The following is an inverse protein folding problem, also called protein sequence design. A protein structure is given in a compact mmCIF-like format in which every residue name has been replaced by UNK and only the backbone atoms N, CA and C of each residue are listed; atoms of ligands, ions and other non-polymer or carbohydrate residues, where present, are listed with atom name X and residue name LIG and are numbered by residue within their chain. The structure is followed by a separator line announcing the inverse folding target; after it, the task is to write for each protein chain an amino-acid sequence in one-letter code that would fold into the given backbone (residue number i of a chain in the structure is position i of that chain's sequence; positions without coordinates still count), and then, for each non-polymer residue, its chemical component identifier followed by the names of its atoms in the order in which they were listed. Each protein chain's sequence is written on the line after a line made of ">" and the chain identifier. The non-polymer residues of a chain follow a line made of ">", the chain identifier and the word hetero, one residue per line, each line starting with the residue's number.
data_IF_303356228157
#
_entry.id   IF_303356228157
#
_cell.length_a   1.000
_cell.length_b   1.000
_cell.length_c   1.000
_cell.angle_alpha   90.00
_cell.angle_beta   90.00
_cell.angle_gamma   90.00
#
_symmetry.space_group_name_H-M   'P 1'
#
loop_
_entity.id
_entity.type
_entity.pdbx_description
1 polymer ?
#
# COMPACT_ATOMS: atom_id res chain seq x y z
N UNK A 1 26.11 -17.46 -42.44
CA UNK A 1 25.16 -18.02 -41.54
C UNK A 1 25.17 -18.31 -40.13
N UNK A 2 26.66 -18.21 -39.13
CA UNK A 2 26.57 -18.51 -37.80
C UNK A 2 26.89 -17.31 -37.08
N UNK A 3 27.15 -15.85 -37.88
CA UNK A 3 27.38 -14.72 -37.91
C UNK A 3 25.82 -13.98 -37.49
N UNK A 4 25.08 -14.74 -38.57
CA UNK A 4 23.55 -13.82 -38.65
C UNK A 4 22.80 -14.63 -37.41
N UNK A 5 23.28 -15.56 -37.32
CA UNK A 5 22.18 -16.54 -35.95
C UNK A 5 23.10 -15.94 -34.82
N UNK A 6 23.44 -15.55 -34.27
CA UNK A 6 24.59 -14.91 -33.18
C UNK A 6 24.35 -13.21 -33.06
N UNK A 7 24.07 -12.70 -33.97
CA UNK A 7 23.20 -11.12 -34.14
C UNK A 7 22.09 -11.10 -33.85
N UNK A 8 21.41 -12.18 -34.48
CA UNK A 8 19.43 -12.31 -34.31
C UNK A 8 19.63 -12.63 -32.73
N UNK A 9 20.29 -13.57 -32.44
CA UNK A 9 19.95 -13.77 -30.79
C UNK A 9 20.89 -12.86 -29.95
N UNK A 10 21.74 -11.98 -30.36
CA UNK A 10 21.78 -10.52 -29.17
C UNK A 10 21.27 -9.18 -29.48
N UNK A 11 20.37 -9.37 -30.72
CA UNK A 11 19.40 -8.43 -31.04
C UNK A 11 17.76 -8.48 -30.41
N UNK A 12 17.51 -9.69 -30.72
CA UNK A 12 16.31 -10.77 -29.49
C UNK A 12 16.65 -10.18 -28.35
N UNK A 13 17.58 -10.60 -27.41
CA UNK A 13 18.13 -10.73 -26.20
C UNK A 13 18.27 -8.87 -25.63
N UNK A 14 18.14 -8.07 -26.70
CA UNK A 14 18.60 -6.66 -26.73
C UNK A 14 17.10 -6.51 -25.98
N UNK A 15 16.07 -6.34 -27.03
CA UNK A 15 14.97 -6.35 -27.68
C UNK A 15 13.90 -6.31 -25.83
N UNK A 16 14.39 -7.77 -25.44
CA UNK A 16 13.83 -8.45 -24.44
C UNK A 16 13.86 -7.99 -22.96
N UNK A 17 14.98 -7.11 -23.02
CA UNK A 17 15.62 -6.08 -22.13
C UNK A 17 14.95 -4.92 -21.62
N UNK A 18 14.63 -4.34 -22.77
CA UNK A 18 14.16 -2.70 -23.27
C UNK A 18 12.76 -2.97 -22.75
N UNK A 19 12.11 -4.06 -22.79
CA UNK A 19 10.35 -4.07 -22.89
C UNK A 19 10.12 -3.32 -21.27
N UNK A 20 10.96 -4.07 -20.27
CA UNK A 20 10.37 -3.36 -18.82
C UNK A 20 10.57 -2.16 -18.55
N UNK A 21 11.70 -1.24 -19.67
CA UNK A 21 11.60 0.20 -19.41
C UNK A 21 10.94 1.02 -20.11
N UNK A 22 10.78 0.22 -21.26
CA UNK A 22 9.38 0.85 -21.82
C UNK A 22 7.81 1.17 -21.63
N UNK A 23 7.78 -0.07 -20.97
CA UNK A 23 6.59 0.28 -20.11
C UNK A 23 6.32 1.16 -19.13
N UNK A 24 7.56 1.23 -18.11
CA UNK A 24 7.79 2.26 -17.03
C UNK A 24 7.64 3.70 -17.50
N UNK A 25 8.48 3.91 -18.71
CA UNK A 25 8.48 5.01 -19.36
C UNK A 25 6.81 5.60 -19.80
N UNK A 26 6.33 4.64 -20.05
CA UNK A 26 4.72 4.47 -20.46
C UNK A 26 3.71 4.69 -19.03
N UNK A 27 4.27 4.19 -18.34
CA UNK A 27 4.23 4.42 -16.85
C UNK A 27 4.47 6.38 -16.33
N UNK A 28 5.33 6.66 -16.49
CA UNK A 28 5.78 7.91 -15.94
C UNK A 28 4.96 9.13 -17.10
N UNK A 29 4.51 8.59 -18.23
CA UNK A 29 4.09 9.41 -19.20
C UNK A 29 2.11 9.64 -18.80
N UNK A 30 1.85 8.50 -18.54
CA UNK A 30 0.51 8.69 -18.11
C UNK A 30 0.42 8.96 -16.32
N UNK A 31 0.80 9.03 -15.87
CA UNK A 31 1.59 9.47 -14.20
C UNK A 31 1.56 11.69 -14.63
N UNK A 32 2.15 12.08 -16.01
CA UNK A 32 2.12 13.18 -15.71
C UNK A 32 1.09 13.81 -16.67
N UNK A 33 0.83 13.17 -17.55
CA UNK A 33 -0.89 13.32 -18.55
C UNK A 33 -1.70 13.37 -17.15
N UNK A 34 -2.15 13.04 -15.82
CA UNK A 34 -2.77 13.16 -15.42
C UNK A 34 -2.86 14.47 -14.99
N UNK A 35 -1.61 15.03 -14.51
CA UNK A 35 -1.52 16.53 -14.37
C UNK A 35 -1.95 17.62 -15.33
N UNK A 36 -1.74 17.43 -16.08
CA UNK A 36 -2.14 17.98 -17.68
C UNK A 36 -4.30 17.82 -17.42
N UNK A 37 -4.19 17.00 -17.70
CA UNK A 37 -5.88 16.65 -17.55
C UNK A 37 -6.38 17.41 -16.47
N UNK A 38 -5.68 17.07 -15.09
CA UNK A 38 -6.16 17.73 -14.17
C UNK A 38 -6.60 19.49 -14.35
N UNK A 39 -5.36 20.04 -14.66
CA UNK A 39 -5.02 21.14 -15.19
C UNK A 39 -6.71 21.94 -16.57
N UNK A 40 -6.61 21.01 -17.63
CA UNK A 40 -7.34 21.04 -17.88
C UNK A 40 -9.23 21.03 -17.28
N UNK A 41 -9.10 20.55 -15.79
CA UNK A 41 -10.64 20.61 -15.51
C UNK A 41 -11.67 19.25 -15.88
N UNK A 42 -10.50 18.27 -16.67
CA UNK A 42 -11.10 17.02 -16.89
C UNK A 42 -10.35 15.94 -15.67
N UNK A 43 -10.81 15.75 -14.58
CA UNK A 43 -10.47 15.45 -13.62
C UNK A 43 -11.05 13.37 -13.16
N UNK A 44 -12.28 13.27 -14.20
CA UNK A 44 -12.22 12.17 -14.55
C UNK A 44 -11.04 11.19 -15.39
N UNK A 45 -10.85 11.58 -16.34
CA UNK A 45 -9.33 11.31 -17.03
C UNK A 45 -7.91 11.28 -16.32
N UNK A 46 -8.12 12.30 -15.45
CA UNK A 46 -6.58 12.34 -14.49
C UNK A 46 -6.77 11.23 -13.29
N UNK A 47 -7.46 11.37 -13.28
CA UNK A 47 -7.85 9.78 -11.49
C UNK A 47 -7.40 8.78 -12.69
N UNK A 48 -8.00 8.60 -14.53
CA UNK A 48 -7.93 7.34 -15.20
C UNK A 48 -6.45 7.34 -15.22
N UNK A 49 -6.09 8.42 -15.69
CA UNK A 49 -4.48 8.23 -15.49
C UNK A 49 -3.39 7.76 -14.65
N UNK A 50 -3.80 8.29 -13.42
CA UNK A 50 -3.12 7.50 -12.48
C UNK A 50 -3.24 6.32 -12.21
N UNK A 51 -4.65 6.07 -12.11
CA UNK A 51 -4.74 4.47 -12.64
C UNK A 51 -4.15 3.79 -13.60
N UNK A 52 -4.01 4.36 -14.53
CA UNK A 52 -3.27 3.34 -15.63
C UNK A 52 -1.89 3.30 -15.11
N UNK A 53 -1.19 4.44 -14.72
CA UNK A 53 0.50 4.39 -14.16
C UNK A 53 0.31 3.67 -13.40
N UNK A 54 -0.61 3.23 -12.37
CA UNK A 54 -0.46 2.12 -11.23
C UNK A 54 -0.59 0.77 -11.82
N UNK A 55 -1.78 0.70 -12.74
CA UNK A 55 -1.29 -0.76 -13.75
C UNK A 55 0.05 -0.92 -14.83
N UNK A 56 0.38 -0.02 -15.23
CA UNK A 56 1.59 -0.19 -16.22
C UNK A 56 2.79 -0.50 -14.95
N UNK A 57 2.93 0.11 -13.74
CA UNK A 57 3.60 -0.03 -12.77
C UNK A 57 3.68 -1.52 -12.09
N UNK A 58 2.75 -2.07 -12.06
CA UNK A 58 2.48 -3.64 -11.63
C UNK A 58 2.68 -4.44 -12.83
N UNK A 59 2.64 -4.15 -14.25
CA UNK A 59 3.35 -4.96 -15.81
C UNK A 59 4.67 -5.12 -15.28
N UNK A 60 5.21 -3.61 -15.76
CA UNK A 60 6.72 -3.61 -15.73
C UNK A 60 8.05 -4.34 -15.06
N UNK A 61 7.35 -3.95 -13.32
CA UNK A 61 7.80 -4.94 -12.30
C UNK A 61 7.90 -7.07 -12.43
N UNK A 62 6.78 -7.07 -12.73
CA UNK A 62 6.47 -8.17 -13.12
C UNK A 62 7.15 -8.64 -14.60
N UNK A 63 7.22 -8.09 -15.83
CA UNK A 63 7.87 -8.58 -17.08
C UNK A 63 9.22 -8.45 -16.93
N UNK A 64 10.11 -7.57 -15.88
CA UNK A 64 11.48 -7.25 -15.43
C UNK A 64 11.74 -8.80 -14.91
N UNK A 65 10.98 -9.28 -13.44
CA UNK A 65 11.30 -10.20 -12.90
C UNK A 65 11.45 -11.73 -13.85
N UNK A 66 9.92 -11.73 -14.21
CA UNK A 66 9.73 -13.09 -15.47
C UNK A 66 10.76 -13.22 -16.47
N UNK A 67 11.15 -11.79 -17.17
CA UNK A 67 12.36 -12.22 -18.89
C UNK A 67 13.77 -12.38 -18.23
N UNK A 68 13.88 -12.31 -16.07
CA UNK A 68 15.52 -12.06 -16.03
C UNK A 68 16.07 -10.94 -16.56
N UNK A 69 15.36 -9.34 -16.80
CA UNK A 69 15.72 -8.56 -17.96
C UNK A 69 15.96 -7.53 -16.89
N UNK A 70 16.52 -7.77 -15.80
CA UNK A 70 16.82 -6.59 -14.18
C UNK A 70 17.78 -5.83 -14.88
N UNK A 71 17.98 -4.70 -15.33
CA UNK A 71 19.46 -3.88 -15.60
C UNK A 71 19.57 -2.87 -14.25
N UNK A 72 20.30 -2.46 -13.95
CA UNK A 72 20.64 -1.38 -13.22
C UNK A 72 20.34 0.27 -13.72
N UNK A 73 20.15 0.30 -14.77
CA UNK A 73 19.38 1.36 -15.03
C UNK A 73 17.76 1.32 -15.37
N UNK A 74 17.39 0.31 -15.84
CA UNK A 74 15.80 -0.14 -15.24
C UNK A 74 15.48 0.24 -13.94
N UNK A 75 15.94 -0.40 -13.15
CA UNK A 75 15.60 -0.42 -11.73
C UNK A 75 15.86 1.01 -11.19
N UNK A 76 16.75 1.75 -11.74
CA UNK A 76 16.47 3.31 -10.91
C UNK A 76 15.63 4.03 -11.98
N UNK A 77 15.46 3.32 -13.17
CA UNK A 77 14.24 4.58 -13.75
C UNK A 77 12.63 4.15 -13.32
N UNK A 78 12.28 2.73 -12.70
CA UNK A 78 11.25 2.42 -11.72
C UNK A 78 11.10 3.19 -10.98
N UNK A 79 11.84 3.38 -10.16
CA UNK A 79 12.05 4.05 -9.14
C UNK A 79 12.23 5.68 -9.04
N UNK A 80 12.21 6.11 -10.12
CA UNK A 80 12.15 7.57 -10.22
C UNK A 80 10.84 7.84 -11.06
N UNK A 81 10.40 6.86 -11.93
CA UNK A 81 8.99 6.77 -12.28
C UNK A 81 8.00 6.84 -11.27
N UNK A 82 8.10 6.01 -10.39
CA UNK A 82 7.68 5.89 -9.53
C UNK A 82 6.84 7.25 -8.27
N UNK A 83 8.38 7.48 -7.96
CA UNK A 83 8.49 8.66 -7.08
C UNK A 83 7.36 10.06 -8.28
N UNK A 84 7.44 10.23 -9.69
CA UNK A 84 7.33 11.32 -10.23
C UNK A 84 5.55 10.39 -10.50
N UNK A 85 5.04 9.60 -10.29
CA UNK A 85 3.72 9.04 -10.93
C UNK A 85 3.03 8.57 -9.93
N UNK A 86 3.46 8.57 -8.67
CA UNK A 86 2.83 8.08 -7.50
C UNK A 86 3.51 9.41 -5.97
N UNK A 87 3.92 10.30 -6.15
CA UNK A 87 4.27 11.38 -5.30
C UNK A 87 3.83 12.37 -6.20
N UNK A 88 4.72 13.46 -7.15
CA UNK A 88 4.62 14.31 -7.76
C UNK A 88 3.05 14.61 -8.59
N UNK A 89 2.82 13.62 -9.47
CA UNK A 89 1.34 13.98 -10.19
C UNK A 89 0.54 13.93 -9.61
N UNK A 90 -0.38 12.90 -8.15
CA UNK A 90 -0.98 13.02 -7.24
C UNK A 90 -1.05 14.39 -6.37
N UNK A 91 -0.10 14.79 -6.11
CA UNK A 91 0.42 16.45 -5.37
C UNK A 91 -0.27 17.44 -6.09
N UNK A 92 0.13 17.44 -7.39
CA UNK A 92 -0.19 18.18 -8.43
C UNK A 92 -1.37 18.36 -8.56
N UNK A 93 -2.29 16.97 -8.75
CA UNK A 93 -3.90 16.78 -9.12
C UNK A 93 -4.35 17.39 -7.87
N UNK A 94 -4.11 17.12 -6.83
CA UNK A 94 -4.98 17.91 -5.60
C UNK A 94 -4.66 19.11 -5.41
N UNK A 95 -3.53 19.86 -5.31
CA UNK A 95 -3.15 21.48 -5.53
C UNK A 95 -3.60 22.64 -6.25
N UNK A 96 -4.04 21.70 -7.95
CA UNK A 96 -4.66 22.31 -8.39
C UNK A 96 -6.02 22.23 -8.50
N UNK A 97 -6.76 21.27 -7.90
CA UNK A 97 -8.36 21.20 -7.60
C UNK A 97 -8.91 21.32 -6.32
N UNK A 98 -7.78 20.99 -5.44
CA UNK A 98 -8.70 21.34 -3.98
C UNK A 98 -7.55 21.52 -2.69
N UNK A 99 -6.45 22.23 -3.15
CA UNK A 99 -5.89 23.19 -2.02
C UNK A 99 -5.77 24.20 -2.57
N UNK A 100 -6.91 25.13 -2.74
CA UNK A 100 -6.88 26.70 -3.14
C UNK A 100 -5.71 27.37 -3.57
N UNK A 101 -4.60 26.70 -4.50
CA UNK A 101 -3.58 27.11 -5.00
C UNK A 101 -2.59 28.18 -4.56
N UNK A 102 -2.92 28.18 -3.30
CA UNK A 102 -2.14 29.06 -2.48
C UNK A 102 -0.75 29.00 -1.76
N UNK A 103 -0.04 29.51 -1.03
CA UNK A 103 1.49 28.73 -0.36
C UNK A 103 0.99 27.93 0.44
N UNK A 104 -0.09 27.55 0.93
CA UNK A 104 -0.43 26.88 2.11
C UNK A 104 -0.80 24.86 1.12
N UNK A 105 -1.68 25.40 0.45
CA UNK A 105 -1.79 24.19 -0.33
C UNK A 105 -0.51 23.50 -1.05
N UNK A 106 0.54 24.71 -1.37
CA UNK A 106 1.63 24.07 -2.25
C UNK A 106 2.38 23.75 -1.00
N UNK A 107 2.32 24.15 -0.16
CA UNK A 107 3.14 23.72 1.31
C UNK A 107 3.20 22.24 1.42
N UNK A 108 1.85 21.58 1.45
CA UNK A 108 1.04 20.51 1.58
C UNK A 108 1.13 19.26 0.93
N UNK A 109 1.24 19.64 -0.89
CA UNK A 109 1.29 19.36 -1.73
C UNK A 109 2.98 18.57 -1.68
N UNK A 110 3.61 19.64 -1.37
CA UNK A 110 5.57 19.17 -1.25
C UNK A 110 5.64 18.25 -0.27
N UNK A 111 5.06 18.52 0.91
CA UNK A 111 4.81 17.37 2.25
C UNK A 111 4.82 15.99 1.25
N UNK A 112 3.56 16.20 0.60
CA UNK A 112 2.85 14.55 0.35
C UNK A 112 4.16 14.74 -0.67
N UNK A 113 4.55 14.61 -1.76
CA UNK A 113 5.24 14.49 -2.97
C UNK A 113 6.59 13.82 -1.98
N UNK A 114 7.49 14.03 -0.79
CA UNK A 114 8.65 14.53 -0.23
C UNK A 114 8.21 12.95 1.09
N UNK A 115 7.27 13.35 1.34
CA UNK A 115 6.69 11.87 1.87
C UNK A 115 7.09 10.60 0.93
N UNK A 116 6.47 10.47 0.09
CA UNK A 116 6.15 9.26 -0.88
C UNK A 116 8.04 9.45 -1.47
N UNK A 117 8.82 10.36 -1.96
CA UNK A 117 10.52 10.23 -2.35
C UNK A 117 11.11 9.09 -1.12
N UNK A 118 10.52 10.07 0.19
CA UNK A 118 11.41 9.76 1.34
C UNK A 118 11.08 8.11 1.70
N UNK A 119 10.20 7.85 1.35
CA UNK A 119 9.40 6.48 1.23
C UNK A 119 10.50 5.34 0.25
N UNK A 120 9.93 5.58 -1.01
CA UNK A 120 10.51 4.86 -1.90
C UNK A 120 12.48 4.90 -1.42
N UNK A 121 12.98 5.76 -1.37
CA UNK A 121 14.32 6.16 -1.00
C UNK A 121 14.49 4.94 0.10
N UNK A 122 13.68 4.88 1.34
CA UNK A 122 14.14 4.35 2.52
C UNK A 122 13.43 2.59 2.40
N UNK A 123 12.74 2.43 1.28
CA UNK A 123 12.52 1.40 0.59
C UNK A 123 13.78 0.41 -0.09
N UNK A 124 14.05 1.52 -1.02
CA UNK A 124 15.44 1.17 -2.25
C UNK A 124 16.42 0.64 -0.98
N UNK A 125 16.76 1.29 -0.33
CA UNK A 125 18.29 1.07 0.89
C UNK A 125 17.86 -0.24 1.77
N UNK A 126 16.24 -0.06 2.09
CA UNK A 126 16.44 -1.67 2.95
C UNK A 126 15.92 -2.91 2.08
N UNK A 127 16.39 -2.79 0.80
CA UNK A 127 15.82 -3.65 0.09
C UNK A 127 17.39 -4.35 -0.03
N UNK A 128 18.32 -3.28 -0.31
CA UNK A 128 19.98 -3.95 -0.49
C UNK A 128 20.22 -4.73 1.24
N UNK A 129 19.83 -4.09 2.10
CA UNK A 129 20.41 -4.54 3.38
C UNK A 129 20.81 -6.07 3.27
N UNK A 130 21.40 -6.87 3.45
CA UNK A 130 21.66 -8.37 3.66
C UNK A 130 21.85 -9.02 5.10
N UNK A 131 21.92 -7.78 5.63
CA UNK A 131 22.37 -8.22 7.30
C UNK A 131 21.23 -8.42 7.72
N UNK A 132 20.22 -8.39 7.22
CA UNK A 132 18.96 -8.80 8.50
C UNK A 132 18.34 -9.88 8.40
N UNK A 133 17.58 -9.96 9.26
CA UNK A 133 17.19 -11.95 9.97
C UNK A 133 15.74 -11.72 9.06
N UNK A 134 15.61 -12.72 8.48
CA UNK A 134 14.81 -13.17 7.66
C UNK A 134 13.19 -12.86 8.18
N UNK A 135 13.01 -12.95 8.95
CA UNK A 135 11.41 -12.23 9.18
C UNK A 135 10.92 -11.16 9.16
N UNK A 136 12.36 -10.20 9.31
CA UNK A 136 12.32 -8.46 8.86
C UNK A 136 11.79 -8.70 7.64
N UNK A 137 12.32 -9.39 6.17
CA UNK A 137 12.19 -9.44 5.19
C UNK A 137 10.83 -10.12 4.47
N UNK A 138 10.14 -10.39 5.48
CA UNK A 138 8.50 -11.05 5.03
C UNK A 138 7.56 -9.72 5.21
N UNK A 139 7.76 -8.46 5.81
CA UNK A 139 6.37 -7.22 6.13
C UNK A 139 7.72 -6.34 5.19
N UNK A 140 6.28 -5.54 4.30
CA UNK A 140 7.17 -4.63 3.69
C UNK A 140 6.86 -3.12 4.81
N UNK A 141 7.83 -2.33 4.57
CA UNK A 141 8.07 -1.20 5.60
C UNK A 141 6.90 -0.24 4.69
N UNK A 142 5.45 -0.22 5.16
CA UNK A 142 4.89 1.47 4.77
C UNK A 142 3.84 0.70 2.90
N UNK A 143 3.39 1.82 3.24
CA UNK A 143 1.80 1.22 1.87
C UNK A 143 2.63 1.60 0.62
N UNK A 144 2.53 0.66 -0.24
CA UNK A 144 3.43 0.63 -1.64
C UNK A 144 3.11 2.40 -2.44
N UNK A 145 3.67 2.86 -3.24
CA UNK A 145 3.68 4.10 -3.21
C UNK A 145 2.20 4.04 -4.42
N UNK A 146 1.87 3.65 -5.24
CA UNK A 146 0.76 3.35 -5.88
C UNK A 146 -0.81 3.04 -5.32
N UNK A 147 -0.62 2.68 -3.92
CA UNK A 147 -1.25 2.31 -2.84
C UNK A 147 -1.85 3.57 -2.29
N UNK A 148 -0.28 4.84 -2.18
CA UNK A 148 -0.58 5.57 -1.14
C UNK A 148 -1.26 6.91 -2.21
N UNK A 149 -0.28 7.07 -3.54
CA UNK A 149 -1.64 7.74 -4.61
C UNK A 149 -3.08 7.24 -4.79
N UNK A 150 -3.46 5.97 -4.58
CA UNK A 150 -5.03 5.61 -4.84
C UNK A 150 -5.61 6.74 -3.52
N UNK A 151 -4.61 5.79 -1.87
CA UNK A 151 -5.46 6.56 -0.93
C UNK A 151 -5.69 8.61 -1.00
N UNK A 152 -4.44 8.75 -1.48
CA UNK A 152 -4.07 10.40 -1.44
C UNK A 152 -5.66 10.99 -2.65
N UNK A 153 -5.87 10.63 -3.61
CA UNK A 153 -6.62 10.74 -4.54
C UNK A 153 -8.09 10.42 -4.11
N UNK A 154 -8.48 10.06 -3.41
CA UNK A 154 -10.05 9.49 -2.42
C UNK A 154 -10.91 11.07 -2.71
N UNK A 155 -10.48 12.13 -2.12
CA UNK A 155 -11.39 12.99 -1.90
C UNK A 155 -11.78 13.91 -3.54
N UNK A 156 -10.93 13.17 -4.78
CA UNK A 156 -11.24 13.65 -6.32
C UNK A 156 -12.21 12.49 -6.72
N UNK A 157 -11.48 11.31 -6.07
CA UNK A 157 -12.84 9.93 -7.09
C UNK A 157 -14.46 10.38 -6.00
N UNK A 158 -14.10 10.69 -4.80
CA UNK A 158 -15.65 11.19 -4.01
C UNK A 158 -16.57 12.14 -4.47
N UNK A 159 -15.69 13.29 -4.57
CA UNK A 159 -16.11 14.56 -5.38
C UNK A 159 -16.89 13.63 -7.30
N UNK A 160 -16.22 13.40 -7.73
CA UNK A 160 -16.40 12.74 -8.76
C UNK A 160 -17.63 12.20 -9.06
N UNK A 161 -17.69 10.76 -8.03
CA UNK A 161 -19.22 10.09 -7.91
C UNK A 161 -20.32 10.55 -7.14
N UNK A 162 -20.24 11.39 -6.11
CA UNK A 162 -21.14 12.41 -5.25
C UNK A 162 -21.24 13.70 -5.29
N UNK A 163 -20.56 14.37 -6.11
CA UNK A 163 -20.53 15.53 -6.30
C UNK A 163 -19.88 16.29 -5.30
N UNK A 164 -20.15 17.53 -5.02
CA UNK A 164 -19.76 18.16 -3.87
C UNK A 164 -20.14 18.60 -2.91
N UNK A 165 -19.90 18.32 -1.54
CA UNK A 165 -19.96 18.19 -0.31
C UNK A 165 -18.93 18.17 0.54
N UNK A 166 -18.71 18.08 2.18
CA UNK A 166 -18.18 18.03 3.04
C UNK A 166 -16.78 17.61 2.73
N UNK A 167 -16.61 16.11 1.83
CA UNK A 167 -15.41 15.89 1.65
C UNK A 167 -14.29 16.10 -0.05
N UNK A 168 -14.89 17.74 -0.35
CA UNK A 168 -14.17 18.60 -1.37
C UNK A 168 -13.29 19.71 -0.69
N UNK A 169 -13.92 20.15 0.49
CA UNK A 169 -13.78 21.52 1.13
C UNK A 169 -12.14 21.23 1.72
N UNK A 170 -11.74 22.55 1.46
CA UNK A 170 -9.95 22.53 1.87
C UNK A 170 -9.30 22.33 3.16
N UNK A 171 -10.11 22.09 3.87
CA UNK A 171 -9.57 22.12 5.60
C UNK A 171 -9.33 20.30 5.26
N UNK A 172 -10.51 19.75 4.85
CA UNK A 172 -10.72 18.32 4.99
C UNK A 172 -9.38 17.75 3.94
N UNK A 173 -9.46 17.94 2.43
CA UNK A 173 -8.31 17.52 1.90
C UNK A 173 -6.89 17.73 2.33
N UNK A 174 -6.71 19.08 3.01
CA UNK A 174 -5.61 19.32 2.96
C UNK A 174 -5.13 18.31 4.64
N UNK A 175 -6.06 18.12 5.72
CA UNK A 175 -5.77 16.96 6.41
C UNK A 175 -5.69 15.64 5.58
N UNK A 176 -6.68 15.25 4.87
CA UNK A 176 -6.59 13.96 4.62
C UNK A 176 -4.99 13.79 3.46
N UNK A 177 -4.36 14.73 2.86
CA UNK A 177 -3.51 14.79 2.26
C UNK A 177 -2.02 14.48 3.09
N UNK A 178 -1.92 15.25 4.46
CA UNK A 178 -1.18 15.06 5.50
C UNK A 178 -1.21 13.46 5.96
N UNK A 179 -2.27 12.97 6.33
CA UNK A 179 -2.64 11.79 6.90
C UNK A 179 -1.80 10.45 5.82
N UNK A 180 -2.10 10.75 4.25
CA UNK A 180 -1.65 9.94 3.19
C UNK A 180 -0.63 10.20 3.13
N UNK A 181 0.22 11.50 3.20
CA UNK A 181 1.82 10.95 3.26
C UNK A 181 2.13 10.74 4.65
N UNK A 182 1.68 11.02 5.70
CA UNK A 182 2.44 10.61 6.85
C UNK A 182 2.09 8.69 6.64
N UNK A 183 0.75 8.33 6.32
CA UNK A 183 0.75 6.92 6.35
C UNK A 183 1.57 6.18 5.00
N UNK A 184 2.05 6.89 4.14
CA UNK A 184 2.91 6.71 3.02
C UNK A 184 4.79 6.65 4.04
N UNK A 185 5.13 7.32 4.49
CA UNK A 185 6.00 7.36 5.52
C UNK A 185 6.34 6.53 6.52
N UNK A 186 5.30 6.76 7.22
CA UNK A 186 5.09 5.78 8.15
C UNK A 186 5.27 4.33 8.21
N UNK A 187 6.14 3.54 8.98
CA UNK A 187 6.09 2.33 9.04
C UNK A 187 5.07 1.10 9.61
N UNK A 188 4.50 1.24 9.21
CA UNK A 188 3.22 0.49 9.12
C UNK A 188 3.53 -0.85 8.28
N UNK A 189 3.54 -2.22 8.82
CA UNK A 189 4.30 -2.80 7.96
C UNK A 189 3.03 -3.73 7.39
N UNK A 190 2.86 -3.48 6.11
CA UNK A 190 1.79 -4.85 5.13
C UNK A 190 2.27 -5.83 5.07
N UNK A 191 1.87 -6.47 5.35
CA UNK A 191 2.14 -7.97 5.33
C UNK A 191 2.17 -8.30 3.39
N UNK A 192 3.67 -8.77 3.41
CA UNK A 192 4.00 -9.01 1.84
C UNK A 192 2.31 -9.89 1.69
N UNK A 193 1.96 -9.83 0.24
CA UNK A 193 1.18 -11.03 -0.40
C UNK A 193 2.12 -12.49 -0.62
N UNK A 194 1.78 -13.04 0.59
CA UNK A 194 2.61 -14.44 0.24
C UNK A 194 1.51 -15.05 -1.12
N UNK A 195 2.43 -15.54 -2.29
CA UNK A 195 1.60 -16.64 -3.35
C UNK A 195 0.41 -17.27 -2.70
N UNK A 196 -0.43 -16.88 -2.48
CA UNK A 196 -2.31 -17.55 -1.92
C UNK A 196 -1.84 -18.65 -3.10
N UNK A 197 -1.48 -19.74 -2.94
CA UNK A 197 -1.30 -20.91 -3.37
C UNK A 197 -3.20 -21.65 -3.46
N UNK A 198 -3.91 -20.71 -4.40
CA UNK A 198 -5.43 -21.56 -4.06
C UNK A 198 -5.59 -22.78 -4.53
N UNK A 199 -6.23 -23.57 -3.93
CA UNK A 199 -7.04 -25.34 -3.90
C UNK A 199 -7.63 -25.09 -5.15
N UNK A 200 -7.17 -26.47 -6.19
CA UNK A 200 -7.94 -26.54 -7.07
C UNK A 200 -9.48 -26.55 -6.74
N UNK A 201 -10.22 -26.97 -5.91
CA UNK A 201 -11.70 -26.42 -5.72
C UNK A 201 -12.17 -25.40 -5.71
N UNK A 202 -11.40 -23.93 -5.23
CA UNK A 202 -11.27 -22.61 -5.06
C UNK A 202 -11.10 -21.86 -6.25
N UNK A 203 -10.38 -22.52 -7.38
CA UNK A 203 -10.50 -22.36 -8.72
C UNK A 203 -11.51 -21.18 -9.87
N UNK A 204 -12.13 -22.08 -9.31
CA UNK A 204 -13.57 -21.70 -9.72
C UNK A 204 -14.40 -20.47 -9.16
N UNK A 205 -14.39 -20.51 -8.05
CA UNK A 205 -14.42 -19.22 -7.19
C UNK A 205 -13.68 -18.31 -7.58
N UNK A 206 -12.68 -18.34 -7.65
CA UNK A 206 -11.53 -17.06 -8.07
C UNK A 206 -11.96 -16.56 -8.91
N UNK A 207 -11.79 -17.64 -10.29
CA UNK A 207 -12.46 -17.19 -11.35
C UNK A 207 -13.71 -16.39 -11.35
N UNK A 208 -14.31 -16.78 -10.96
CA UNK A 208 -15.81 -16.12 -11.06
C UNK A 208 -15.61 -14.54 -9.93
N UNK A 209 -14.65 -14.80 -9.02
CA UNK A 209 -14.53 -13.21 -8.82
C UNK A 209 -13.42 -12.36 -8.65
N UNK A 210 -12.88 -13.15 -10.09
CA UNK A 210 -11.88 -12.16 -10.90
C UNK A 210 -12.37 -11.52 -11.93
N UNK A 211 -13.94 -12.41 -12.37
CA UNK A 211 -14.99 -11.90 -13.51
C UNK A 211 -15.53 -10.68 -12.86
N UNK A 212 -16.05 -11.22 -11.96
CA UNK A 212 -16.89 -9.98 -11.36
C UNK A 212 -16.02 -8.68 -10.89
N UNK A 213 -14.85 -8.87 -10.77
CA UNK A 213 -14.45 -7.50 -10.26
C UNK A 213 -13.51 -7.04 -11.41
N UNK A 214 -13.25 -7.86 -12.80
CA UNK A 214 -13.24 -7.08 -13.96
C UNK A 214 -14.63 -6.35 -14.66
N UNK A 215 -15.32 -6.96 -14.29
CA UNK A 215 -16.88 -6.28 -14.68
C UNK A 215 -17.29 -5.30 -14.18
N UNK A 216 -17.03 -5.06 -12.60
CA UNK A 216 -16.99 -3.95 -12.10
C UNK A 216 -16.02 -3.43 -12.16
N UNK A 217 -14.97 -3.37 -12.50
CA UNK A 217 -13.84 -2.60 -13.26
C UNK A 217 -14.08 -1.35 -14.42
N UNK A 218 -14.78 -2.40 -14.98
CA UNK A 218 -15.44 -1.95 -16.48
C UNK A 218 -16.93 -0.93 -16.43
N UNK A 219 -17.73 -1.64 -15.12
CA UNK A 219 -19.02 -0.95 -15.63
C UNK A 219 -18.42 0.50 -14.09
N UNK A 220 -18.07 0.00 -13.00
CA UNK A 220 -17.85 1.23 -11.94
C UNK A 220 -16.46 1.44 -11.29
N UNK A 221 -15.82 1.93 -12.45
CA UNK A 221 -14.54 2.08 -11.95
C UNK A 221 -13.85 2.80 -10.81
N UNK A 222 -14.81 4.21 -10.76
CA UNK A 222 -14.88 4.68 -9.38
C UNK A 222 -14.83 3.84 -7.86
N UNK A 223 -16.35 3.43 -8.13
CA UNK A 223 -16.64 2.75 -6.90
C UNK A 223 -15.87 1.69 -6.59
N UNK A 224 -14.91 0.96 -7.43
CA UNK A 224 -14.34 -0.36 -7.10
C UNK A 224 -12.84 0.63 -6.64
N UNK A 225 -12.39 1.98 -7.26
CA UNK A 225 -11.24 2.03 -6.80
C UNK A 225 -11.68 2.79 -5.06
N UNK A 226 -12.78 3.39 -4.69
CA UNK A 226 -13.24 3.54 -3.51
C UNK A 226 -13.67 2.34 -2.80
N UNK A 227 -13.61 1.33 -2.63
CA UNK A 227 -14.29 0.13 -1.98
C UNK A 227 -12.70 -0.67 -1.61
N UNK A 228 -11.67 -0.41 -2.82
CA UNK A 228 -10.53 -1.24 -2.83
C UNK A 228 -9.93 -0.19 -2.12
N UNK A 229 -9.77 0.71 -1.73
CA UNK A 229 -8.83 1.90 -0.99
C UNK A 229 -9.21 1.67 0.27
N UNK A 230 -11.08 1.59 0.86
CA UNK A 230 -11.97 1.47 2.28
C UNK A 230 -10.97 -0.06 2.58
N UNK A 231 -11.39 -1.12 1.82
CA UNK A 231 -10.68 -2.43 2.00
C UNK A 231 -9.55 -2.52 2.28
N UNK A 232 -8.24 -1.81 1.78
CA UNK A 232 -6.82 -1.53 2.21
C UNK A 232 -6.68 -1.07 3.33
N UNK A 233 -7.40 0.05 3.86
CA UNK A 233 -7.48 0.80 4.70
C UNK A 233 -8.14 0.24 6.12
N UNK A 234 -8.80 -0.63 5.72
CA UNK A 234 -9.34 -1.76 7.01
C UNK A 234 -8.46 -3.04 7.23
N UNK A 235 -7.25 -3.57 6.43
CA UNK A 235 -6.37 -4.18 6.05
C UNK A 235 -5.21 -3.78 7.09
N UNK A 236 -5.06 -2.61 6.83
CA UNK A 236 -3.79 -1.91 7.57
C UNK A 236 -3.25 -2.25 9.58
N UNK A 237 -4.90 -1.70 10.42
CA UNK A 237 -5.23 -1.94 11.50
C UNK A 237 -4.88 -3.23 12.14
N UNK A 238 -5.10 -4.52 10.76
CA UNK A 238 -4.75 -6.09 11.65
C UNK A 238 -3.71 -6.20 11.06
N UNK A 239 -3.27 -5.79 10.09
CA UNK A 239 -1.58 -6.07 9.50
C UNK A 239 -0.81 -5.48 10.96
N UNK A 240 -0.84 -4.09 11.60
CA UNK A 240 -0.17 -4.06 12.72
C UNK A 240 -0.53 -4.52 13.70
N UNK A 241 -1.77 -4.63 14.33
CA UNK A 241 -1.98 -6.02 15.30
C UNK A 241 -1.70 -7.53 14.90
N UNK A 242 -1.36 -7.95 13.98
CA UNK A 242 -0.56 -9.16 13.70
C UNK A 242 0.80 -9.10 14.07
N UNK A 243 1.68 -8.00 13.47
CA UNK A 243 3.03 -7.80 13.63
C UNK A 243 3.28 -7.46 14.84
N UNK A 244 2.44 -6.79 15.65
CA UNK A 244 3.02 -6.53 17.32
C UNK A 244 2.73 -7.65 18.01
N UNK A 245 2.29 -8.60 17.39
CA UNK A 245 1.95 -10.52 18.06
C UNK A 245 2.93 -11.10 17.56
N UNK A 246 4.01 -10.71 16.36
CA UNK A 246 4.61 -11.72 16.18
C UNK A 246 6.52 -10.76 16.49
N UNK A 247 6.04 -9.74 16.71
CA UNK A 247 7.07 -8.68 17.35
C UNK A 247 7.43 -9.58 19.20
N UNK A 248 6.58 -9.62 19.32
CA UNK A 248 6.36 -9.83 20.70
C UNK A 248 6.76 -11.46 21.26
N UNK A 249 7.02 -12.06 20.39
CA UNK A 249 7.28 -13.44 19.77
C UNK A 249 8.32 -14.12 19.11
N UNK A 250 9.39 -13.83 19.09
CA UNK A 250 9.92 -14.15 17.76
C UNK A 250 10.61 -15.68 17.70
N UNK A 251 10.32 -16.31 18.68
CA UNK A 251 10.62 -17.68 18.73
C UNK A 251 9.45 -18.48 17.83
N UNK A 252 8.19 -17.67 17.79
CA UNK A 252 6.80 -18.50 17.13
C UNK A 252 7.07 -18.50 15.49
N UNK A 253 8.18 -17.86 14.72
CA UNK A 253 8.48 -17.63 13.68
C UNK A 253 8.56 -18.81 12.68
N UNK A 254 9.14 -19.75 13.06
CA UNK A 254 8.98 -20.60 12.23
C UNK A 254 7.66 -21.82 12.46
N UNK A 255 6.51 -21.41 12.89
CA UNK A 255 5.50 -22.19 13.09
C UNK A 255 4.79 -21.92 11.81
N UNK A 256 3.87 -22.62 11.18
CA UNK A 256 2.83 -22.40 10.14
C UNK A 256 1.97 -21.57 10.35
N UNK A 257 1.37 -20.59 9.38
CA UNK A 257 0.42 -19.65 9.91
C UNK A 257 -0.96 -20.50 10.43
N UNK A 258 -0.99 -21.81 10.42
CA UNK A 258 -2.38 -22.76 11.31
C UNK A 258 -1.98 -22.57 12.46
N UNK A 259 -0.92 -22.88 12.92
CA UNK A 259 -0.62 -23.14 14.15
C UNK A 259 -0.20 -21.64 15.27
N UNK A 260 0.59 -20.68 14.52
CA UNK A 260 0.42 -19.36 14.72
C UNK A 260 -1.28 -18.98 15.02
N UNK A 261 -2.12 -19.38 14.47
CA UNK A 261 -3.70 -19.13 14.56
C UNK A 261 -4.51 -19.99 15.95
N UNK A 262 -3.48 -21.04 15.86
CA UNK A 262 -3.91 -22.18 17.22
C UNK A 262 -3.81 -21.61 18.34
N UNK A 263 -2.42 -21.02 18.58
CA UNK A 263 -1.60 -20.54 19.49
C UNK A 263 -2.42 -19.23 20.26
N UNK A 264 -2.30 -18.41 18.81
CA UNK A 264 -3.30 -16.73 19.46
C UNK A 264 -4.48 -17.13 20.15
N UNK A 265 -5.65 -18.27 19.44
CA UNK A 265 -6.65 -19.06 19.73
C UNK A 265 -6.93 -19.71 21.41
N UNK A 266 -5.54 -20.21 21.88
CA UNK A 266 -4.96 -20.98 22.54
C UNK A 266 -4.95 -19.55 24.18
N UNK A 267 -4.42 -19.04 23.79
CA UNK A 267 -3.70 -17.69 24.45
C UNK A 267 -5.05 -17.14 25.43
N UNK A 268 -6.00 -16.63 23.98
CA UNK A 268 -7.08 -15.85 24.38
C UNK A 268 -8.10 -16.86 25.53
N UNK A 269 -7.82 -18.23 25.09
CA UNK A 269 -8.45 -19.37 25.94
C UNK A 269 -8.08 -19.35 27.58
N UNK A 270 -6.62 -18.83 27.56
CA UNK A 270 -6.39 -18.95 29.02
C UNK A 270 -7.22 -18.23 30.32
N UNK A 271 -8.11 -19.16 31.31
CA UNK A 271 -9.04 -18.67 32.17
C UNK A 271 -8.41 -17.44 32.35
N UNK A 272 -8.09 -15.75 33.02
CA UNK A 272 -7.68 -15.35 34.16
C UNK A 272 -7.39 -16.08 35.18
N UNK A 273 -5.90 -16.04 35.35
CA UNK A 273 -5.46 -16.52 36.28
C UNK A 273 -6.26 -16.04 37.64
N UNK A 274 -7.78 -16.49 38.59
CA UNK A 274 -8.33 -15.88 39.43
C UNK A 274 -7.13 -15.67 40.61
N UNK A 275 -6.46 -14.50 40.61
CA UNK A 275 -5.76 -14.17 41.74
C UNK A 275 -6.58 -14.36 42.72
N UNK A 276 -6.35 -15.30 43.86
CA UNK A 276 -7.04 -15.55 45.26
C UNK A 276 -6.81 -14.34 46.04
N UNK A 277 -8.19 -14.05 45.77
CA UNK A 277 -7.90 -12.43 46.62
C UNK A 277 -7.79 -13.39 48.45
N UNK A 278 -6.50 -12.29 48.73
CA UNK A 278 -6.42 -12.54 49.65
C UNK A 278 -7.19 -11.88 51.12
N UNK A 279 -7.78 -13.15 51.33
CA UNK A 279 -8.91 -12.55 52.58
C UNK A 279 -8.25 -12.34 54.21
N UNK A 280 -6.61 -12.20 53.78
CA UNK A 280 -6.25 -11.63 55.28
C UNK A 280 -6.48 -9.87 55.06
N UNK A 281 -7.23 -9.52 54.71
CA UNK A 281 -7.77 -8.12 54.76
C UNK A 281 -9.15 -7.80 55.10
N UNK A 282 -10.01 -8.63 55.25
CA UNK A 282 -10.99 -9.06 56.25
C UNK A 282 -10.83 -9.07 57.78
N UNK A 283 -10.40 -8.05 58.26
CA UNK A 283 -10.15 -7.57 59.64
C UNK A 283 -11.90 -7.19 60.30
N UNK A 284 -12.56 -8.27 60.77
CA UNK A 284 -13.89 -8.00 61.18
C UNK A 284 -13.77 -7.05 62.38
N UNK A 285 -13.60 -6.11 62.06
CA UNK A 285 -13.72 -5.20 63.25
C UNK A 285 -14.98 -5.56 64.08
N UNK A 286 -14.56 -6.49 66.02
CA UNK A 286 -15.43 -6.63 66.53
C UNK A 286 -16.20 -5.13 67.24
N UNK A 287 -17.28 -5.09 67.70
CA UNK A 287 -18.15 -4.13 68.00
C UNK A 287 -17.90 -4.32 69.13
N UNK A 288 -17.88 -3.19 70.27
CA UNK A 288 -17.56 -3.18 71.67
C UNK A 288 -18.23 -3.65 72.49
N UNK A 289 -18.30 -4.20 73.22
CA UNK A 289 -18.78 -5.07 74.89
C UNK A 289 -18.49 -3.30 76.18
N UNK A 290 -19.98 -2.72 75.97
CA UNK A 290 -20.59 -2.44 76.92
C UNK A 290 -20.35 -3.02 78.55
N UNK A 291 -20.30 -2.56 79.59
CA UNK A 291 -20.76 -2.67 80.95
C UNK A 291 -19.46 -2.25 81.71
N UNK A 292 -19.29 -2.24 82.88
CA UNK A 292 -19.93 -1.29 84.29
C UNK A 292 -18.89 -0.26 84.43
#
# INVERSE_FOLDING_TARGET
>A
MIEETVTEHGRRRRTVRLLPSIVTIMALCAGLSAVKFALEGSLSTAVAMIGAAAVLDMLDGRLARMLSATTKIGAELDSLADAISFGVSPALVLYVTFLNQDSLGWIIALIYAVSIVLRLARFNTLMDDDTRPDWQREYFVGVPAPAAALIGMLPLVAHQQFGDGWWNEFPLVAAWTIVAALLAVSSIPTLAMKSVSVAPQAAALLLVLVALAAAALVTYPRILLMVLVVLYLAHIPFAWRSQRWVAARPEIWHHKPAERRAQRRAARRRPALRVPVSTSRLRLRRPGARER
#
